data_IF_648457334412
#
_entry.id   IF_648457334412
#
_cell.length_a   1.000
_cell.length_b   1.000
_cell.length_c   1.000
_cell.angle_alpha   90.00
_cell.angle_beta   90.00
_cell.angle_gamma   90.00
#
_symmetry.space_group_name_H-M   'P 1'
#
loop_
_entity.id
_entity.type
_entity.pdbx_description
1 polymer ?
#
# COMPACT_ATOMS: atom_id res chain seq x y z
N UNK A 1 -6.75 -2.74 -13.23
CA UNK A 1 -7.57 -1.09 -13.00
C UNK A 1 -9.25 -1.05 -13.32
N UNK A 2 -9.47 -1.89 -14.07
CA UNK A 2 -11.07 -1.46 -14.38
C UNK A 2 -11.76 -2.37 -13.10
N UNK A 3 -11.75 -3.42 -12.53
CA UNK A 3 -11.73 -3.82 -10.87
C UNK A 3 -12.29 -2.81 -10.18
N UNK A 4 -10.86 -2.32 -9.91
CA UNK A 4 -10.78 -1.22 -8.73
C UNK A 4 -11.73 -0.22 -9.24
N UNK A 5 -11.89 0.53 -10.27
CA UNK A 5 -12.96 1.44 -10.61
C UNK A 5 -14.40 1.22 -10.62
N UNK A 6 -14.52 -0.09 -10.91
CA UNK A 6 -16.10 -0.59 -10.74
C UNK A 6 -16.48 -0.92 -9.58
N UNK A 7 -15.71 -1.06 -8.32
CA UNK A 7 -15.95 -1.18 -7.07
C UNK A 7 -15.79 -0.20 -6.01
N UNK A 8 -15.15 0.66 -6.38
CA UNK A 8 -14.97 1.99 -5.69
C UNK A 8 -15.48 3.00 -6.66
N UNK A 9 -16.78 3.14 -7.48
CA UNK A 9 -16.99 4.28 -8.45
C UNK A 9 -17.40 5.67 -8.23
N UNK A 10 -17.26 6.12 -6.45
CA UNK A 10 -17.93 7.85 -5.73
C UNK A 10 -16.54 7.32 -5.46
N UNK A 11 -16.15 8.73 -4.72
CA UNK A 11 -14.99 9.71 -3.59
C UNK A 11 -15.33 9.23 -2.32
N UNK A 12 -17.20 8.72 -2.25
CA UNK A 12 -17.79 8.76 -0.98
C UNK A 12 -17.50 7.33 -0.36
N UNK A 13 -17.13 6.14 -1.25
CA UNK A 13 -16.89 4.83 -0.98
C UNK A 13 -15.41 4.64 -1.00
N UNK A 14 -14.24 5.56 -1.76
CA UNK A 14 -12.65 5.02 -1.65
C UNK A 14 -12.32 6.05 -0.24
N UNK A 15 -12.70 6.98 0.71
CA UNK A 15 -12.21 7.27 1.60
C UNK A 15 -11.53 7.96 1.84
N UNK A 16 -10.72 8.08 3.19
CA UNK A 16 -9.72 8.79 3.49
C UNK A 16 -8.86 7.90 3.85
N UNK A 17 -7.51 7.85 2.91
CA UNK A 17 -6.20 7.09 3.17
C UNK A 17 -4.94 7.63 4.00
N UNK A 18 -4.65 7.17 5.10
CA UNK A 18 -3.59 7.09 5.86
C UNK A 18 -3.03 6.49 5.97
N UNK A 19 -1.09 6.11 6.32
CA UNK A 19 -0.30 5.30 6.71
C UNK A 19 0.60 5.88 7.81
N UNK A 20 0.36 6.00 9.23
CA UNK A 20 1.18 7.03 9.81
C UNK A 20 2.29 6.38 10.13
N UNK A 21 2.27 4.71 9.89
CA UNK A 21 3.49 4.22 10.40
C UNK A 21 3.70 3.43 9.01
N UNK A 22 5.02 3.88 8.75
CA UNK A 22 6.45 3.04 7.83
C UNK A 22 7.58 2.47 8.16
N UNK A 23 7.72 1.91 8.14
CA UNK A 23 8.97 0.80 8.37
C UNK A 23 10.25 0.66 7.25
N UNK A 24 11.19 0.78 6.94
CA UNK A 24 11.72 0.28 6.21
C UNK A 24 12.72 -0.16 6.70
N UNK A 25 12.86 -1.71 5.86
CA UNK A 25 14.01 -2.53 5.91
C UNK A 25 14.84 -2.77 4.70
N UNK A 26 16.12 -2.50 4.54
CA UNK A 26 16.96 -2.88 3.66
C UNK A 26 17.81 -3.80 3.67
N UNK A 27 17.51 -4.87 2.70
CA UNK A 27 17.85 -6.20 2.49
C UNK A 27 19.19 -6.36 2.10
N UNK A 28 19.41 -5.46 0.82
CA UNK A 28 20.78 -5.74 0.50
C UNK A 28 21.00 -3.90 -0.35
N UNK A 29 21.42 -3.63 -1.35
CA UNK A 29 22.00 -2.99 -2.47
C UNK A 29 20.74 -2.77 -3.33
N UNK A 30 20.06 -3.59 -3.39
CA UNK A 30 18.80 -3.97 -4.60
C UNK A 30 17.53 -4.47 -3.92
N UNK A 31 17.51 -4.33 -2.51
CA UNK A 31 15.86 -5.28 -2.13
C UNK A 31 15.75 -4.73 -0.91
N UNK A 32 14.56 -4.12 -0.47
CA UNK A 32 13.99 -3.30 0.65
C UNK A 32 12.87 -4.08 1.12
N UNK A 33 12.83 -4.27 2.29
CA UNK A 33 10.95 -4.26 2.80
C UNK A 33 10.54 -3.14 3.40
N UNK A 34 9.65 -2.83 2.79
CA UNK A 34 8.64 -1.60 3.72
C UNK A 34 7.31 -2.30 3.65
N UNK A 35 7.01 -2.51 5.46
CA UNK A 35 5.98 -2.55 6.06
C UNK A 35 5.18 -1.25 6.51
N UNK A 36 3.86 -1.52 6.45
CA UNK A 36 3.05 -0.31 7.09
C UNK A 36 1.94 -0.75 7.49
N UNK A 37 1.13 -0.08 8.59
CA UNK A 37 -0.58 0.23 8.85
C UNK A 37 -1.10 1.13 7.80
N UNK A 38 -1.87 1.08 7.27
CA UNK A 38 -3.41 1.86 7.00
C UNK A 38 -4.48 1.70 7.48
N UNK A 39 -4.91 3.19 7.21
CA UNK A 39 -6.12 3.60 8.00
C UNK A 39 -6.74 3.78 6.78
N UNK A 40 -8.08 3.84 6.38
CA UNK A 40 -9.37 3.97 5.72
C UNK A 40 -10.60 4.64 6.27
N UNK A 41 -10.68 5.94 6.52
CA UNK A 41 -11.98 6.50 6.97
C UNK A 41 -13.26 6.59 5.80
N UNK A 42 -14.04 5.89 6.26
CA UNK A 42 -15.04 5.75 5.63
C UNK A 42 -16.51 6.17 5.97
N UNK A 43 -17.51 6.67 5.12
CA UNK A 43 -19.19 6.97 5.77
C UNK A 43 -19.58 5.47 5.83
N UNK A 44 -19.01 4.82 5.14
CA UNK A 44 -19.88 2.95 5.37
C UNK A 44 -18.67 2.49 6.48
N UNK A 45 -18.00 2.78 7.63
CA UNK A 45 -17.63 2.12 8.29
C UNK A 45 -15.62 2.29 8.13
N UNK A 46 -15.07 2.80 9.03
CA UNK A 46 -13.36 2.65 8.75
C UNK A 46 -12.76 1.34 8.54
N UNK A 47 -12.06 1.20 7.73
CA UNK A 47 -11.20 -0.07 7.79
C UNK A 47 -9.56 0.28 8.13
N UNK A 48 -8.81 -0.59 8.46
CA UNK A 48 -7.69 -0.48 8.92
C UNK A 48 -6.81 -1.94 8.36
N UNK A 49 -5.40 -2.29 8.59
CA UNK A 49 -4.23 -3.40 7.72
C UNK A 49 -3.39 -3.28 7.85
N UNK A 50 -2.88 -3.85 7.80
CA UNK A 50 -1.57 -4.06 7.40
C UNK A 50 -0.64 -4.43 5.95
N UNK A 51 0.30 -3.65 5.27
CA UNK A 51 0.97 -3.98 4.08
C UNK A 51 2.38 -4.07 4.47
N UNK A 52 2.82 -5.27 3.73
CA UNK A 52 3.99 -5.66 3.15
C UNK A 52 4.73 -5.31 1.78
N UNK A 53 5.52 -4.55 1.34
CA UNK A 53 5.91 -4.39 -0.01
C UNK A 53 7.47 -4.77 -0.36
N UNK A 54 7.66 -5.85 -0.81
CA UNK A 54 8.99 -5.93 -1.63
C UNK A 54 9.29 -4.78 -2.61
N UNK A 55 10.30 -4.39 -2.53
CA UNK A 55 11.01 -3.32 -3.76
C UNK A 55 12.08 -3.90 -4.20
N UNK A 56 12.35 -3.70 -5.55
CA UNK A 56 13.59 -3.98 -6.34
C UNK A 56 14.34 -3.08 -7.15
N UNK A 57 15.71 -2.94 -7.23
CA UNK A 57 16.54 -2.09 -7.68
C UNK A 57 16.60 -2.36 -9.39
N UNK A 58 15.80 -2.14 -10.34
CA UNK A 58 15.98 -2.56 -11.83
C UNK A 58 16.48 -1.85 -12.32
N UNK A 59 17.76 -1.35 -13.02
CA UNK A 59 18.09 -0.40 -13.91
C UNK A 59 18.06 0.89 -13.22
N UNK A 60 18.49 1.12 -11.95
CA UNK A 60 18.37 2.10 -10.75
C UNK A 60 17.05 2.69 -10.52
N UNK A 61 16.33 1.86 -10.83
CA UNK A 61 14.72 2.52 -10.43
C UNK A 61 14.18 1.58 -9.19
N UNK A 62 13.51 2.29 -8.32
CA UNK A 62 12.74 1.16 -7.32
C UNK A 62 11.64 0.83 -7.89
N UNK A 63 11.22 -0.35 -7.56
CA UNK A 63 9.75 -0.79 -7.84
C UNK A 63 9.27 -2.17 -7.15
N UNK A 64 8.20 -1.76 -6.98
CA UNK A 64 7.61 -3.00 -6.02
C UNK A 64 7.53 -4.21 -6.53
N UNK A 65 7.95 -5.19 -6.46
CA UNK A 65 8.01 -6.78 -6.73
C UNK A 65 7.23 -7.42 -6.02
N UNK A 66 6.52 -7.45 -4.67
CA UNK A 66 5.45 -7.61 -4.33
C UNK A 66 4.62 -6.63 -3.61
N UNK A 67 3.36 -6.72 -3.30
CA UNK A 67 2.41 -6.54 -2.58
C UNK A 67 1.55 -7.66 -1.49
N UNK A 68 1.90 -7.59 -0.68
CA UNK A 68 1.04 -8.42 0.17
C UNK A 68 0.19 -6.93 1.92
N UNK A 69 -1.46 -7.04 1.37
CA UNK A 69 -2.01 -6.08 2.21
C UNK A 69 -3.02 -7.31 2.96
N UNK A 70 -3.13 -6.96 3.94
CA UNK A 70 -4.34 -8.04 5.21
C UNK A 70 -5.39 -6.71 5.82
#
# INVERSE_FOLDING_TARGET
MANYKAHYSTKAQMGHFTSPTLRLQPLSSNYCYVTGKWHLERTVGNAEGYYTLLFKKIEGQWVIISDHSS
#
